data_IF_470966578005
#
_entry.id   IF_470966578005
#
_cell.length_a   1.000
_cell.length_b   1.000
_cell.length_c   1.000
_cell.angle_alpha   90.00
_cell.angle_beta   90.00
_cell.angle_gamma   90.00
#
_symmetry.space_group_name_H-M   'P 1'
#
loop_
_entity.id
_entity.type
_entity.pdbx_description
1 polymer ?
#
# COMPACT_ATOMS: atom_id res chain seq x y z
N UNK A 1 17.67 19.66 -5.64
CA UNK A 1 17.64 18.15 -5.60
C UNK A 1 16.02 18.00 -5.43
N UNK A 2 16.02 17.88 -6.94
CA UNK A 2 14.58 17.63 -7.60
C UNK A 2 13.53 16.79 -6.68
N UNK A 3 12.54 17.35 -6.10
CA UNK A 3 11.18 17.37 -6.09
C UNK A 3 10.47 15.87 -6.39
N UNK A 4 10.07 14.72 -5.65
CA UNK A 4 9.43 13.93 -6.15
C UNK A 4 7.67 13.94 -5.20
N UNK A 5 7.64 15.19 -6.29
CA UNK A 5 5.85 15.29 -6.76
C UNK A 5 5.36 13.83 -7.26
N UNK A 6 4.64 13.19 -6.36
CA UNK A 6 3.57 12.31 -6.95
C UNK A 6 2.70 12.44 -7.62
N UNK A 7 2.51 13.18 -8.64
CA UNK A 7 0.98 13.76 -9.60
C UNK A 7 0.29 12.28 -9.90
N UNK A 8 -0.39 12.07 -8.80
CA UNK A 8 -1.58 11.12 -9.18
C UNK A 8 -2.84 11.70 -9.17
N UNK A 9 -3.18 12.01 -11.04
CA UNK A 9 -4.57 12.50 -11.33
C UNK A 9 -5.32 11.49 -11.44
N UNK A 10 -6.12 11.48 -10.45
CA UNK A 10 -7.53 11.27 -10.06
C UNK A 10 -8.59 12.01 -10.35
N UNK A 11 -9.25 11.84 -11.15
CA UNK A 11 -10.06 13.17 -12.34
C UNK A 11 -11.36 13.72 -11.02
N UNK A 12 -11.04 13.33 -9.85
CA UNK A 12 -12.12 14.04 -8.59
C UNK A 12 -11.87 14.23 -7.05
N UNK A 13 -10.15 14.30 -7.33
CA UNK A 13 -9.91 14.35 -6.17
C UNK A 13 -8.02 15.68 -6.37
N UNK A 14 -8.56 16.63 -6.07
CA UNK A 14 -7.40 17.81 -6.10
C UNK A 14 -7.09 17.72 -4.64
N UNK A 15 -6.49 17.10 -4.18
CA UNK A 15 -6.14 16.38 -2.79
C UNK A 15 -4.33 17.11 -2.92
N UNK A 16 -4.61 18.18 -2.33
CA UNK A 16 -3.04 18.51 -2.11
C UNK A 16 -2.87 18.77 -0.31
N UNK A 17 -2.05 17.12 -0.40
CA UNK A 17 -1.97 16.72 0.84
C UNK A 17 -0.08 17.15 0.73
N UNK A 18 -0.30 18.30 1.47
CA UNK A 18 1.27 18.25 1.97
C UNK A 18 1.24 16.85 3.86
N UNK A 19 1.86 15.55 3.11
CA UNK A 19 2.22 14.71 4.20
C UNK A 19 3.33 14.84 5.16
N UNK A 20 4.14 15.89 4.63
CA UNK A 20 4.95 16.43 5.46
C UNK A 20 5.20 18.12 5.32
N UNK A 21 5.02 18.74 6.55
CA UNK A 21 6.29 20.31 6.59
C UNK A 21 7.19 19.58 6.45
N UNK A 22 8.27 21.03 5.49
CA UNK A 22 9.86 20.60 5.59
C UNK A 22 10.40 20.95 6.37
N UNK A 23 9.95 21.91 7.38
CA UNK A 23 10.19 22.15 8.86
C UNK A 23 10.21 21.20 9.75
N UNK A 24 9.75 19.86 10.12
CA UNK A 24 9.84 18.47 10.36
C UNK A 24 11.08 17.12 10.39
N UNK A 25 12.13 17.98 10.52
CA UNK A 25 12.89 17.16 10.73
C UNK A 25 12.89 16.02 12.21
N UNK A 26 11.87 15.94 12.56
CA UNK A 26 11.76 15.10 13.61
C UNK A 26 11.86 13.91 13.55
N UNK A 27 12.94 13.14 14.28
CA UNK A 27 13.22 11.73 14.32
C UNK A 27 11.94 11.57 14.18
N UNK A 28 11.96 10.46 13.40
CA UNK A 28 10.49 9.71 12.87
C UNK A 28 10.46 8.79 13.57
N UNK A 29 9.33 9.18 14.80
CA UNK A 29 9.20 8.03 15.98
C UNK A 29 8.08 6.96 15.53
N UNK A 30 8.12 6.14 16.37
CA UNK A 30 6.59 5.32 16.46
C UNK A 30 5.64 5.84 16.37
N UNK A 31 5.37 6.98 17.36
CA UNK A 31 3.65 7.77 17.30
C UNK A 31 3.93 8.58 16.52
N UNK A 32 4.58 8.83 15.60
CA UNK A 32 5.02 9.94 14.39
C UNK A 32 4.29 8.89 13.02
N UNK A 33 4.60 7.80 13.07
CA UNK A 33 3.94 6.45 12.04
C UNK A 33 2.66 6.63 12.46
N UNK A 34 1.77 6.07 14.10
CA UNK A 34 0.53 6.04 13.97
C UNK A 34 -0.39 7.27 13.83
N UNK A 35 0.70 8.89 13.86
CA UNK A 35 0.03 9.67 13.63
C UNK A 35 -0.52 10.15 11.81
N UNK A 36 0.47 9.28 11.01
CA UNK A 36 0.28 9.20 9.63
C UNK A 36 -0.33 8.51 9.27
N UNK A 37 -0.73 7.01 10.14
CA UNK A 37 -1.87 6.41 9.34
C UNK A 37 -3.35 6.61 9.65
N UNK A 38 -3.27 7.60 10.72
CA UNK A 38 -4.39 8.30 11.18
C UNK A 38 -4.63 9.42 10.40
N UNK A 39 -3.86 10.15 10.33
CA UNK A 39 -3.94 11.37 8.71
C UNK A 39 -4.47 10.46 7.84
N UNK A 40 -3.99 9.33 6.82
CA UNK A 40 -4.47 9.00 6.13
C UNK A 40 -6.20 8.42 6.47
N UNK A 41 -6.03 7.68 7.08
CA UNK A 41 -7.51 7.09 7.28
C UNK A 41 -8.31 7.85 7.79
N UNK A 42 -8.17 9.18 8.01
CA UNK A 42 -9.45 10.49 7.89
C UNK A 42 -9.23 11.42 6.77
N UNK A 43 -8.35 10.80 5.99
CA UNK A 43 -8.37 11.51 4.62
C UNK A 43 -8.90 10.42 3.58
N UNK A 44 -9.26 9.56 4.05
CA UNK A 44 -10.17 8.57 3.22
C UNK A 44 -11.19 8.90 2.95
N UNK A 45 -12.29 8.36 1.78
CA UNK A 45 -13.42 8.94 1.68
C UNK A 45 -14.43 8.14 2.52
N UNK A 46 -15.53 9.27 3.26
CA UNK A 46 -16.51 8.01 3.80
C UNK A 46 -17.45 7.45 3.04
N UNK A 47 -17.17 5.74 2.81
CA UNK A 47 -17.74 5.39 2.24
C UNK A 47 -19.52 5.37 2.25
N UNK A 48 -19.93 5.26 3.43
CA UNK A 48 -21.53 5.74 3.70
C UNK A 48 -22.05 6.27 3.05
N UNK A 49 -21.31 7.54 2.70
CA UNK A 49 -21.73 8.94 1.71
C UNK A 49 -21.81 8.34 0.19
N UNK A 50 -21.28 7.53 -0.27
CA UNK A 50 -20.79 6.96 -1.37
C UNK A 50 -21.27 6.03 -2.15
N UNK A 51 -22.47 4.85 -1.20
CA UNK A 51 -22.90 3.54 -1.17
C UNK A 51 -24.16 3.52 -2.26
N UNK A 52 -24.52 4.81 -2.64
CA UNK A 52 -25.56 5.07 -4.04
C UNK A 52 -24.96 5.73 -5.03
N UNK A 53 -23.51 5.91 -5.11
CA UNK A 53 -23.18 6.16 -6.32
C UNK A 53 -22.48 4.82 -7.47
N UNK A 54 -22.06 3.74 -6.67
CA UNK A 54 -21.47 2.63 -7.34
C UNK A 54 -20.12 2.64 -7.69
N UNK A 55 -19.29 3.71 -7.01
CA UNK A 55 -18.26 4.11 -7.21
C UNK A 55 -17.31 3.41 -6.45
N UNK A 56 -16.11 2.27 -7.16
CA UNK A 56 -15.50 1.37 -6.22
C UNK A 56 -14.80 1.80 -5.19
N UNK A 57 -14.36 0.81 -4.17
CA UNK A 57 -13.19 1.63 -3.11
C UNK A 57 -12.09 1.36 -3.96
N UNK A 58 -10.75 2.59 -3.62
CA UNK A 58 -9.72 2.76 -3.82
C UNK A 58 -8.81 1.23 -3.79
N UNK A 59 -7.49 1.26 -4.63
CA UNK A 59 -7.06 0.33 -4.42
C UNK A 59 -5.48 0.85 -3.69
N UNK A 60 -4.91 0.28 -2.93
CA UNK A 60 -3.43 0.86 -2.10
C UNK A 60 -2.60 0.08 -3.26
N UNK A 61 -2.37 0.27 -4.09
CA UNK A 61 -1.08 -0.60 -4.22
C UNK A 61 0.67 -0.63 -3.57
N UNK A 62 1.17 -1.39 -3.20
CA UNK A 62 2.62 -1.62 -2.79
C UNK A 62 3.51 -2.19 -3.26
N UNK A 63 4.23 -2.03 -4.08
CA UNK A 63 5.12 -2.83 -4.65
C UNK A 63 6.39 -3.04 -3.75
N UNK A 64 7.12 -4.35 -4.14
CA UNK A 64 8.22 -4.72 -3.22
C UNK A 64 7.82 -4.74 -1.76
N UNK A 65 6.78 -5.41 -1.45
CA UNK A 65 6.38 -5.40 -0.41
C UNK A 65 6.66 -6.09 0.63
N UNK A 66 7.88 -6.80 0.46
CA UNK A 66 9.13 -7.92 1.00
C UNK A 66 10.08 -6.86 1.69
N UNK A 67 10.38 -5.75 1.34
CA UNK A 67 11.20 -4.92 1.66
C UNK A 67 10.68 -4.24 2.74
N UNK A 68 9.41 -4.12 3.43
CA UNK A 68 8.77 -4.48 5.00
C UNK A 68 9.53 -5.26 6.05
N UNK A 69 9.66 -6.18 5.52
CA UNK A 69 10.30 -7.32 6.19
C UNK A 69 12.02 -6.75 6.99
N UNK A 70 12.42 -5.36 6.23
CA UNK A 70 13.60 -5.12 6.94
C UNK A 70 13.55 -3.88 8.10
N UNK A 71 12.16 -3.17 8.02
CA UNK A 71 11.69 -2.90 8.92
C UNK A 71 11.50 -3.90 10.12
N UNK A 72 10.96 -5.09 10.12
CA UNK A 72 10.94 -5.92 11.16
C UNK A 72 11.78 -6.48 11.88
N UNK A 73 13.07 -6.71 11.04
CA UNK A 73 14.23 -6.88 11.38
C UNK A 73 15.45 -6.24 12.28
N UNK A 74 14.77 -4.62 11.97
CA UNK A 74 16.00 -3.64 12.07
C UNK A 74 16.13 -3.74 13.76
N UNK A 75 15.15 -3.48 14.17
CA UNK A 75 14.99 -3.71 15.77
C UNK A 75 13.68 -3.98 16.46
N UNK A 76 13.81 -4.16 17.82
CA UNK A 76 12.39 -3.95 18.68
C UNK A 76 11.14 -3.38 18.20
N UNK A 77 11.19 -2.15 18.07
CA UNK A 77 10.63 -1.24 17.59
C UNK A 77 10.08 -1.32 16.29
N UNK A 78 11.07 -1.24 15.75
CA UNK A 78 10.53 -1.92 13.99
C UNK A 78 9.59 -3.01 13.82
N UNK A 79 9.68 -3.68 14.78
CA UNK A 79 8.91 -5.26 14.52
C UNK A 79 7.41 -4.36 15.07
N UNK A 80 7.61 -3.84 16.05
CA UNK A 80 6.26 -3.47 16.76
C UNK A 80 5.42 -2.19 15.60
N UNK A 81 6.38 -1.77 14.92
CA UNK A 81 5.78 -0.62 13.61
C UNK A 81 5.09 -1.62 12.46
N UNK A 82 6.33 -2.42 11.93
CA UNK A 82 5.66 -3.19 10.97
C UNK A 82 4.38 -4.05 11.34
N UNK A 83 4.08 -4.60 12.39
CA UNK A 83 3.14 -5.09 12.67
C UNK A 83 1.97 -4.07 13.03
N UNK A 84 2.09 -2.79 13.38
CA UNK A 84 1.16 -2.06 13.41
C UNK A 84 0.64 -1.31 12.26
N UNK A 85 1.48 -1.29 11.43
CA UNK A 85 1.46 -1.38 9.64
C UNK A 85 0.48 -2.46 9.29
N UNK A 86 0.64 -3.36 9.40
CA UNK A 86 -0.04 -4.27 9.16
C UNK A 86 -1.29 -4.69 9.53
N UNK A 87 -1.59 -4.44 10.86
CA UNK A 87 -2.70 -4.23 11.56
C UNK A 87 -3.64 -3.47 10.77
N UNK A 88 -3.03 -2.44 10.61
CA UNK A 88 -3.97 -1.15 10.06
C UNK A 88 -4.15 -1.28 8.54
N UNK A 89 -3.96 -2.41 7.92
CA UNK A 89 -3.78 -2.70 6.51
C UNK A 89 -5.22 -3.19 6.61
N UNK A 90 -5.23 -4.43 7.54
CA UNK A 90 -6.56 -5.16 7.77
C UNK A 90 -7.72 -4.54 8.70
N UNK A 91 -7.61 -3.30 9.38
CA UNK A 91 -8.48 -2.59 9.57
C UNK A 91 -9.34 -2.04 8.41
N UNK A 92 -8.25 -1.20 7.41
CA UNK A 92 -9.16 -0.72 6.55
C UNK A 92 -9.74 -1.37 5.40
N UNK A 93 -8.93 -2.57 5.19
CA UNK A 93 -9.53 -3.77 4.05
C UNK A 93 -10.57 -4.75 4.31
N UNK A 94 -10.76 -5.20 5.93
CA UNK A 94 -11.25 -6.19 6.12
C UNK A 94 -12.18 -6.06 6.94
N UNK A 95 -12.40 -4.82 7.69
CA UNK A 95 -13.15 -4.69 8.85
C UNK A 95 -13.87 -3.48 8.57
N UNK A 96 -13.42 -2.48 8.12
CA UNK A 96 -13.98 -1.15 7.52
C UNK A 96 -13.82 -0.78 6.13
N UNK A 97 -13.47 -1.79 5.92
CA UNK A 97 -13.54 -2.01 4.03
C UNK A 97 -13.49 -0.40 3.26
N UNK A 98 -12.53 0.44 3.48
CA UNK A 98 -12.22 1.12 3.32
C UNK A 98 -11.32 1.43 1.77
N UNK A 99 -10.73 0.50 1.29
CA UNK A 99 -10.02 0.28 0.53
C UNK A 99 -9.30 -1.04 0.36
N UNK A 100 -9.57 -1.44 -0.91
CA UNK A 100 -8.65 -2.38 -1.48
C UNK A 100 -7.03 -2.49 -1.52
N UNK A 101 -6.34 -3.43 -0.95
CA UNK A 101 -4.93 -3.73 -0.97
C UNK A 101 -4.22 -4.35 -1.87
N UNK A 102 -3.30 -4.09 -2.44
CA UNK A 102 -2.55 -5.29 -3.46
C UNK A 102 -1.18 -4.95 -2.93
N UNK A 103 -0.53 -6.45 -2.46
CA UNK A 103 0.99 -6.28 -2.11
C UNK A 103 1.79 -6.95 -3.44
N UNK A 104 2.58 -6.41 -3.72
CA UNK A 104 3.29 -7.34 -4.87
C UNK A 104 4.63 -7.59 -4.27
N UNK A 105 5.17 -8.93 -4.69
CA UNK A 105 6.46 -8.97 -4.39
C UNK A 105 7.08 -10.48 -5.37
N UNK A 106 8.63 -9.91 -5.86
CA UNK A 106 9.86 -11.04 -6.05
C UNK A 106 9.74 -12.32 -5.19
N UNK A 107 9.98 -12.05 -3.93
CA UNK A 107 10.10 -13.09 -3.13
C UNK A 107 9.35 -14.09 -2.79
N UNK A 108 9.70 -15.47 -2.87
CA UNK A 108 8.83 -16.70 -3.33
C UNK A 108 8.58 -16.85 -1.57
N UNK A 109 9.06 -16.47 -0.85
CA UNK A 109 8.54 -17.06 0.88
C UNK A 109 7.35 -15.75 1.36
N UNK A 110 7.57 -14.78 0.45
CA UNK A 110 6.84 -13.37 1.15
C UNK A 110 5.13 -13.72 1.44
N UNK A 111 4.77 -14.82 0.46
CA UNK A 111 3.36 -15.29 1.26
C UNK A 111 3.16 -16.11 3.04
N UNK A 112 4.18 -16.96 2.84
CA UNK A 112 4.21 -17.27 4.77
C UNK A 112 4.84 -15.84 5.28
N UNK A 113 5.52 -15.45 4.68
CA UNK A 113 6.18 -14.27 5.95
C UNK A 113 4.92 -13.28 6.38
N UNK A 114 3.59 -12.86 5.05
CA UNK A 114 2.76 -12.05 5.76
C UNK A 114 1.82 -13.02 6.44
N UNK A 115 1.96 -14.28 6.34
CA UNK A 115 0.77 -15.16 7.07
C UNK A 115 1.19 -14.98 8.85
N UNK A 116 2.65 -15.35 8.59
CA UNK A 116 3.08 -15.22 10.18
C UNK A 116 3.18 -14.26 10.89
N UNK A 117 3.06 -13.03 10.21
CA UNK A 117 2.83 -11.54 10.99
C UNK A 117 1.45 -11.13 11.24
N UNK A 118 0.71 -11.75 10.33
CA UNK A 118 -1.00 -11.30 10.79
C UNK A 118 -1.74 -12.45 11.10
N UNK A 119 -1.31 -13.68 11.73
CA UNK A 119 -1.69 -14.53 12.72
C UNK A 119 -3.04 -15.29 11.83
N UNK A 120 -3.17 -14.41 11.02
CA UNK A 120 -5.05 -14.98 10.05
C UNK A 120 -4.49 -14.86 8.67
N UNK A 121 -5.45 -15.70 8.18
CA UNK A 121 -4.90 -15.43 6.20
C UNK A 121 -6.13 -14.49 5.99
N UNK A 122 -5.93 -13.41 5.85
CA UNK A 122 -6.62 -12.32 5.63
C UNK A 122 -6.31 -11.80 3.94
N UNK A 123 -5.27 -11.99 3.23
CA UNK A 123 -4.33 -12.37 2.00
C UNK A 123 -4.87 -13.19 1.69
N UNK A 124 -5.40 -13.07 -0.49
CA UNK A 124 -5.37 -13.80 -0.96
C UNK A 124 -4.24 -13.75 -2.30
N UNK A 125 -3.28 -14.94 -2.18
CA UNK A 125 -2.18 -15.27 -2.66
C UNK A 125 -2.49 -15.01 -4.66
N UNK A 126 -1.77 -14.67 -5.05
CA UNK A 126 -1.93 -15.00 -6.76
C UNK A 126 -0.48 -14.32 -7.27
N UNK A 127 0.14 -15.88 -8.22
CA UNK A 127 1.04 -15.94 -8.69
C UNK A 127 1.51 -15.82 -10.43
N UNK A 128 1.87 -14.66 -10.81
CA UNK A 128 2.63 -14.07 -11.59
C UNK A 128 3.99 -14.88 -12.04
N UNK A 129 3.40 -15.53 -13.26
CA UNK A 129 4.62 -16.49 -13.79
C UNK A 129 5.26 -15.72 -15.30
N UNK A 130 5.99 -16.02 -15.63
CA UNK A 130 6.91 -15.21 -17.14
C UNK A 130 5.89 -15.45 -17.91
N UNK A 131 5.84 -14.40 -19.05
CA UNK A 131 5.11 -14.12 -20.31
C UNK A 131 5.75 -15.58 -21.19
N UNK A 132 4.95 -16.05 -21.56
CA UNK A 132 5.34 -16.93 -22.94
C UNK A 132 6.12 -16.06 -24.13
N UNK A 133 6.70 -16.49 -25.12
CA UNK A 133 6.93 -15.60 -26.05
C UNK A 133 5.88 -14.31 -26.74
N UNK A 134 5.05 -15.20 -26.93
CA UNK A 134 3.71 -14.93 -27.62
C UNK A 134 2.89 -13.69 -26.95
N UNK A 135 2.66 -14.05 -25.79
CA UNK A 135 2.37 -13.14 -25.07
C UNK A 135 3.06 -11.87 -25.13
N UNK A 136 4.48 -11.89 -24.80
CA UNK A 136 5.61 -10.49 -24.77
C UNK A 136 5.76 -9.93 -25.67
N UNK A 137 5.33 -10.62 -27.16
CA UNK A 137 5.28 -10.13 -28.70
C UNK A 137 4.04 -9.14 -28.39
N UNK A 138 2.86 -9.81 -28.05
CA UNK A 138 1.89 -9.21 -28.07
C UNK A 138 1.93 -7.92 -27.34
N UNK A 139 2.10 -7.82 -26.05
CA UNK A 139 2.63 -6.55 -25.12
C UNK A 139 3.72 -5.59 -25.75
N UNK A 140 4.41 -5.91 -26.54
CA UNK A 140 5.46 -4.91 -26.92
C UNK A 140 4.97 -4.39 -28.20
N UNK A 141 4.43 -4.95 -28.78
CA UNK A 141 3.34 -3.98 -30.20
C UNK A 141 2.31 -3.26 -29.91
N UNK A 142 1.43 -3.99 -28.54
CA UNK A 142 0.48 -3.06 -28.74
C UNK A 142 0.39 -2.02 -27.59
N UNK A 143 0.92 -2.35 -26.71
CA UNK A 143 1.70 -1.33 -24.92
C UNK A 143 2.85 -0.61 -25.28
N UNK A 144 3.86 -1.13 -25.59
CA UNK A 144 4.89 -0.37 -25.20
C UNK A 144 5.98 0.11 -26.60
N UNK A 145 5.91 0.08 -27.67
CA UNK A 145 6.19 0.57 -29.03
C UNK A 145 5.31 1.74 -29.73
N UNK A 146 4.34 2.39 -29.08
CA UNK A 146 3.23 3.12 -29.69
C UNK A 146 3.63 4.09 -30.64
#
# INVERSE_FOLDING_TARGET
>A
MSEAEIKAKLPYFNLKYRLFDEKEKEAITYNSVNELFDKITRSLPNWNFWYGYNIPPPILVIDEANLLSQLGNSSNEGAILLKSFLNWLVVNTKQQKRFHAVLTSSDSFFLNWVINNLHIPHATPYVVGDLSREEAEEYFEKHALP
#
